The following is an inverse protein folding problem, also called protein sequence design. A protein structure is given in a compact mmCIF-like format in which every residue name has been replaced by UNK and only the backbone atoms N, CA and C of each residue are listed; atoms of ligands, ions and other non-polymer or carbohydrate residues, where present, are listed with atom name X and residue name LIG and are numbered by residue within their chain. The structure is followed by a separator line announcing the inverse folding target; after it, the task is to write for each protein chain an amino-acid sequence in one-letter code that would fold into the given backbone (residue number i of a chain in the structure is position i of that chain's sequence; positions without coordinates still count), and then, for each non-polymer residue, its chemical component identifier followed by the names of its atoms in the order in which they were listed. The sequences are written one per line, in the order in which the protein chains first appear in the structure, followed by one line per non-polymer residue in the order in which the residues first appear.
data_IF_480473438459
#
_entry.id   IF_480473438459
#
_cell.length_a   1.000
_cell.length_b   1.000
_cell.length_c   1.000
_cell.angle_alpha   90.00
_cell.angle_beta   90.00
_cell.angle_gamma   90.00
#
_symmetry.space_group_name_H-M   'P 1'
#
loop_
_entity.id
_entity.type
_entity.pdbx_description
1 polymer ?
#
# COMPACT_ATOMS: atom_id res chain seq x y z
N UNK A 1 13.15 2.65 9.74
CA UNK A 1 11.62 3.13 9.00
C UNK A 1 12.22 1.48 8.17
N UNK A 2 11.14 1.04 8.24
CA UNK A 2 10.44 0.38 7.16
C UNK A 2 8.91 0.74 6.71
N UNK A 3 8.50 0.98 5.73
CA UNK A 3 6.90 1.88 6.40
C UNK A 3 6.18 1.90 4.67
N UNK A 4 4.91 2.30 4.58
CA UNK A 4 4.43 2.29 3.24
C UNK A 4 2.87 3.13 3.92
N UNK A 5 2.61 4.77 3.84
CA UNK A 5 3.13 5.22 3.58
C UNK A 5 3.13 6.55 4.88
N UNK A 6 4.00 7.57 4.56
CA UNK A 6 4.01 8.48 5.76
C UNK A 6 4.03 10.13 5.75
N UNK A 7 4.04 10.89 6.19
CA UNK A 7 4.63 12.59 6.15
C UNK A 7 3.93 13.44 7.48
N UNK A 8 4.91 14.07 7.90
CA UNK A 8 6.30 14.66 8.37
C UNK A 8 6.38 13.24 9.53
N UNK A 9 7.84 12.96 9.86
CA UNK A 9 8.04 12.27 10.77
C UNK A 9 9.28 12.05 11.03
N UNK A 10 9.50 12.15 12.61
CA UNK A 10 11.09 11.51 13.19
C UNK A 10 11.53 10.35 13.84
N UNK A 11 11.79 9.71 12.82
CA UNK A 11 12.19 8.09 12.88
C UNK A 11 11.15 7.02 13.20
N UNK A 12 10.28 6.72 12.47
CA UNK A 12 9.46 5.58 12.54
C UNK A 12 10.03 4.29 12.33
N UNK A 13 9.56 2.90 12.45
CA UNK A 13 9.76 1.27 12.59
C UNK A 13 9.17 1.00 12.44
N UNK A 14 7.04 1.28 11.81
CA UNK A 14 6.31 0.35 10.97
C UNK A 14 5.22 1.11 11.04
N UNK A 15 5.10 1.70 9.65
CA UNK A 15 3.71 2.58 9.97
C UNK A 15 2.71 2.64 8.72
N UNK A 16 1.57 2.49 8.79
CA UNK A 16 0.86 1.45 6.98
C UNK A 16 -0.81 2.44 7.24
N UNK A 17 -1.12 3.46 7.11
CA UNK A 17 0.11 4.88 7.14
C UNK A 17 -0.49 6.20 8.35
N UNK A 18 0.18 6.44 8.20
CA UNK A 18 0.21 7.67 9.25
C UNK A 18 0.87 9.01 9.28
N UNK A 19 0.10 10.33 10.10
CA UNK A 19 0.45 11.30 9.80
C UNK A 19 1.09 12.26 11.42
N UNK A 20 2.36 13.35 11.05
CA UNK A 20 2.47 13.92 12.11
C UNK A 20 3.38 12.80 13.34
N UNK A 21 4.04 11.83 13.25
CA UNK A 21 4.76 10.90 14.47
C UNK A 21 6.14 11.54 15.07
N UNK A 22 6.40 11.33 16.18
CA UNK A 22 7.33 10.95 16.68
C UNK A 22 7.90 10.50 17.41
N UNK A 23 8.80 10.18 17.56
CA UNK A 23 9.49 8.69 18.41
C UNK A 23 7.96 7.56 18.91
N UNK A 24 7.59 6.94 17.64
CA UNK A 24 6.38 6.16 17.55
C UNK A 24 6.73 4.57 17.08
N UNK A 25 6.02 3.26 17.84
CA UNK A 25 6.37 2.03 17.08
C UNK A 25 5.12 1.41 16.64
N UNK A 26 5.34 0.45 15.70
CA UNK A 26 4.19 -0.14 15.13
C UNK A 26 3.15 0.31 15.03
N UNK A 27 2.45 1.49 14.27
CA UNK A 27 1.52 2.18 14.26
C UNK A 27 1.09 2.03 13.36
N UNK A 28 -0.53 1.97 13.39
CA UNK A 28 -1.61 1.36 12.70
C UNK A 28 -2.34 2.74 12.41
N UNK A 29 -2.62 3.37 10.96
CA UNK A 29 -3.77 4.63 11.31
C UNK A 29 -4.05 5.71 11.76
N UNK A 30 -2.66 6.24 12.34
CA UNK A 30 -2.49 7.14 13.73
C UNK A 30 -2.21 8.30 13.53
N UNK A 31 -2.96 9.44 13.74
CA UNK A 31 -2.64 10.96 13.44
C UNK A 31 -1.80 11.35 14.24
N UNK A 32 -0.97 12.61 14.22
CA UNK A 32 -0.22 13.43 15.30
C UNK A 32 -0.53 12.96 17.33
N UNK A 33 0.87 11.78 16.72
CA UNK A 33 0.92 10.88 18.04
C UNK A 33 2.63 10.40 18.08
N UNK A 34 2.75 10.30 19.63
CA UNK A 34 4.32 10.96 19.69
C UNK A 34 4.35 9.64 21.12
N UNK A 35 5.61 9.43 21.40
CA UNK A 35 6.51 8.38 22.23
C UNK A 35 5.17 7.14 22.82
N UNK A 36 4.79 6.54 21.60
CA UNK A 36 3.83 5.50 21.84
C UNK A 36 3.94 4.84 21.17
N UNK A 37 3.65 3.43 21.40
CA UNK A 37 3.54 1.97 20.78
C UNK A 37 2.39 1.20 20.43
N UNK A 38 2.18 0.70 19.16
CA UNK A 38 1.01 -0.90 18.88
C UNK A 38 -0.14 0.58 19.15
N UNK A 39 0.08 1.36 18.32
CA UNK A 39 -2.30 2.14 18.14
C UNK A 39 -2.16 1.57 16.36
N UNK A 40 -3.73 1.53 16.90
CA UNK A 40 -4.52 1.70 15.70
C UNK A 40 -5.52 2.39 15.48
N UNK A 41 -5.80 3.80 14.74
CA UNK A 41 -6.88 4.39 14.79
C UNK A 41 -7.21 5.22 15.80
N UNK A 42 -5.91 5.92 16.10
CA UNK A 42 -5.49 6.89 17.30
C UNK A 42 -4.89 8.62 16.87
N UNK A 43 -5.46 9.57 17.69
CA UNK A 43 -5.15 10.64 17.25
C UNK A 43 -4.92 11.61 18.49
N UNK A 44 -4.01 12.22 18.01
CA UNK A 44 -3.51 13.19 19.39
C UNK A 44 -2.94 12.51 20.22
N UNK A 45 -2.34 11.54 20.52
CA UNK A 45 -2.11 10.57 21.66
C UNK A 45 -0.63 10.43 21.67
N UNK A 46 -0.22 10.53 23.28
CA UNK A 46 0.78 11.09 23.42
C UNK A 46 1.22 9.74 24.93
N UNK A 47 2.70 9.02 24.84
CA UNK A 47 2.54 8.05 25.35
C UNK A 47 1.47 6.59 25.99
N UNK A 48 1.15 6.49 24.67
CA UNK A 48 0.04 5.25 24.69
C UNK A 48 1.02 3.97 24.45
N UNK A 49 0.36 2.30 24.69
CA UNK A 49 0.91 1.27 24.63
C UNK A 49 -0.45 0.72 23.94
N UNK A 50 -0.50 -0.08 23.05
CA UNK A 50 -1.51 -0.97 22.83
C UNK A 50 -2.97 -0.86 22.86
N UNK A 51 -3.04 0.83 22.07
CA UNK A 51 -4.10 1.75 22.05
C UNK A 51 -5.08 1.81 20.85
N UNK A 52 -6.57 1.38 20.82
CA UNK A 52 -7.14 1.56 19.91
C UNK A 52 -8.03 2.64 19.81
N UNK A 53 -8.33 3.09 18.68
CA UNK A 53 -9.55 4.62 18.53
C UNK A 53 -9.41 5.94 19.60
N UNK A 54 -8.34 5.94 20.41
CA UNK A 54 -8.22 6.84 21.27
C UNK A 54 -8.17 7.99 20.53
N UNK A 55 -8.32 9.30 21.05
CA UNK A 55 -8.26 10.49 20.53
C UNK A 55 -8.04 11.44 22.07
N UNK A 56 -6.95 12.14 21.53
CA UNK A 56 -6.24 13.21 22.62
C UNK A 56 -6.15 12.50 24.06
N UNK A 57 -5.53 11.40 24.53
CA UNK A 57 -5.40 10.33 25.60
C UNK A 57 -3.50 10.32 26.08
N UNK A 58 -3.33 10.29 27.13
CA UNK A 58 -1.98 10.26 27.12
C UNK A 58 -2.17 8.77 28.38
N UNK A 59 -0.59 8.57 28.67
CA UNK A 59 -0.73 7.52 29.88
C UNK A 59 -1.55 6.05 29.81
N UNK A 60 -1.87 5.25 28.57
CA UNK A 60 -2.67 4.57 28.46
C UNK A 60 -1.68 3.22 28.32
N UNK A 61 -2.27 2.28 28.80
CA UNK A 61 -1.84 0.98 27.93
C UNK A 61 -3.05 -0.10 27.99
N UNK A 62 -3.60 -0.65 26.89
CA UNK A 62 -4.39 -1.43 25.92
C UNK A 62 -6.20 -0.58 26.38
N UNK A 63 -5.77 0.64 26.24
CA UNK A 63 -7.05 1.24 26.17
C UNK A 63 -7.69 1.90 27.53
N UNK A 64 -6.75 1.45 28.80
CA UNK A 64 -7.02 2.10 30.06
C UNK A 64 -6.15 2.94 30.59
N UNK A 65 -6.12 3.72 31.68
CA UNK A 65 -5.61 4.83 32.01
C UNK A 65 -4.46 4.49 33.39
N UNK A 66 -3.43 5.44 32.91
CA UNK A 66 -2.54 4.55 34.22
C UNK A 66 -1.86 6.23 34.66
N UNK A 67 -1.03 6.25 35.64
CA UNK A 67 -0.71 7.28 36.54
C UNK A 67 0.73 7.48 35.24
N UNK A 68 1.55 8.37 35.54
CA UNK A 68 2.77 8.75 34.62
C UNK A 68 3.60 7.42 35.15
N UNK A 69 3.78 7.40 36.64
CA UNK A 69 4.89 6.09 37.30
C UNK A 69 4.40 4.98 36.86
N UNK A 70 3.41 4.54 37.12
CA UNK A 70 2.79 3.31 36.71
C UNK A 70 2.86 2.75 35.41
N UNK A 71 2.93 3.82 34.44
CA UNK A 71 2.40 3.40 33.00
C UNK A 71 4.59 3.28 32.89
N UNK A 72 5.41 3.95 33.29
CA UNK A 72 6.95 4.42 32.90
C UNK A 72 6.64 2.93 33.58
N UNK A 73 6.79 2.18 34.95
CA UNK A 73 6.97 0.82 35.52
C UNK A 73 6.56 -0.11 34.97
N UNK A 74 5.05 -0.44 34.25
CA UNK A 74 4.64 -1.38 33.16
C UNK A 74 4.96 -1.14 31.67
N UNK A 75 5.35 -0.26 31.01
CA UNK A 75 6.36 -0.41 29.87
C UNK A 75 7.79 -1.15 30.41
N UNK A 76 8.61 -0.79 31.43
CA UNK A 76 9.49 -1.68 31.90
C UNK A 76 9.10 -3.13 32.06
N UNK A 77 8.53 -3.34 32.86
CA UNK A 77 7.76 -4.92 32.97
C UNK A 77 6.79 -5.26 31.73
N UNK A 78 6.75 -4.70 30.43
CA UNK A 78 6.39 -5.17 29.05
C UNK A 78 8.06 -5.34 28.60
N UNK A 79 9.19 -4.74 28.55
CA UNK A 79 10.32 -5.47 28.38
C UNK A 79 10.63 -5.51 26.81
N UNK A 80 10.03 -4.58 26.09
CA UNK A 80 9.75 -4.95 24.52
C UNK A 80 10.93 -4.77 23.51
N UNK A 81 12.18 -4.04 24.14
CA UNK A 81 13.62 -4.73 23.85
C UNK A 81 13.78 -6.17 23.04
N UNK A 82 13.18 -7.01 24.35
CA UNK A 82 13.34 -8.33 23.91
C UNK A 82 12.20 -9.16 22.88
N UNK A 83 12.36 -9.77 21.74
CA UNK A 83 11.84 -10.29 20.94
C UNK A 83 10.78 -11.07 20.94
N UNK A 84 11.29 -11.75 21.94
CA UNK A 84 9.62 -12.64 23.06
C UNK A 84 8.39 -11.53 23.58
N UNK A 85 9.29 -10.50 23.98
CA UNK A 85 7.83 -10.16 24.49
C UNK A 85 7.67 -8.73 23.64
N UNK A 86 8.06 -8.61 22.55
CA UNK A 86 7.49 -7.58 21.79
C UNK A 86 6.54 -8.40 20.63
N UNK A 87 6.91 -9.76 20.16
CA UNK A 87 5.59 -10.46 19.49
C UNK A 87 4.23 -10.73 20.27
N UNK A 88 4.95 -11.11 21.73
CA UNK A 88 3.61 -11.29 22.77
C UNK A 88 2.75 -10.17 22.83
N UNK A 89 3.45 -8.59 22.72
CA UNK A 89 2.92 -7.08 23.30
C UNK A 89 1.75 -7.29 21.67
N UNK A 90 2.48 -7.81 20.46
CA UNK A 90 1.83 -7.77 18.97
C UNK A 90 0.52 -8.51 18.99
N UNK A 91 0.54 -10.17 19.73
CA UNK A 91 -0.24 -10.79 19.95
C UNK A 91 -1.40 -10.47 20.92
N UNK A 92 -1.33 -9.33 21.62
CA UNK A 92 -2.49 -9.06 22.39
C UNK A 92 -2.81 -7.96 21.89
N UNK A 93 -2.10 -6.74 20.99
CA UNK A 93 -2.36 -5.60 20.19
C UNK A 93 -3.63 -6.11 19.35
N UNK A 94 -3.04 -7.05 18.64
CA UNK A 94 -4.00 -7.85 17.35
C UNK A 94 -5.15 -8.49 17.77
N UNK A 95 -5.26 -9.27 19.03
CA UNK A 95 -7.08 -9.41 20.15
C UNK A 95 -7.39 -7.78 20.07
N UNK A 96 -6.02 -7.04 20.98
CA UNK A 96 -6.99 -5.72 21.21
C UNK A 96 -7.84 -5.06 20.37
N UNK A 97 -7.55 -4.80 19.05
CA UNK A 97 -7.73 -4.01 18.30
C UNK A 97 -9.09 -5.09 17.87
N UNK A 98 -9.64 -6.43 17.30
CA UNK A 98 -10.72 -6.70 17.29
C UNK A 98 -11.70 -6.38 18.47
N UNK A 99 -11.33 -6.44 19.51
CA UNK A 99 -12.39 -5.62 20.84
C UNK A 99 -13.21 -4.58 20.23
N UNK A 100 -12.69 -3.81 19.46
CA UNK A 100 -13.19 -2.30 18.99
C UNK A 100 -13.26 -2.41 17.89
N UNK A 101 -14.68 -1.24 17.68
CA UNK A 101 -15.17 -1.06 16.17
C UNK A 101 -14.28 -0.67 15.18
N UNK A 102 -14.22 -1.11 13.98
CA UNK A 102 -13.13 -0.33 12.89
C UNK A 102 -14.25 0.42 11.56
N UNK A 103 -13.49 1.28 11.56
CA UNK A 103 -14.08 2.40 10.43
C UNK A 103 -14.14 1.66 9.35
N UNK A 104 -15.04 1.79 8.68
CA UNK A 104 -15.42 1.09 6.86
C UNK A 104 -14.23 1.40 5.89
N UNK A 105 -14.22 2.80 6.13
CA UNK A 105 -12.98 2.96 4.87
C UNK A 105 -12.46 4.06 5.38
N UNK A 106 -11.11 4.47 4.97
CA UNK A 106 -10.41 5.76 5.39
C UNK A 106 -10.76 7.05 5.08
N UNK A 107 -11.25 7.28 5.26
CA UNK A 107 -12.12 8.83 4.63
C UNK A 107 -11.41 9.95 5.69
N UNK A 108 -11.15 11.09 5.28
CA UNK A 108 -10.59 12.45 5.73
C UNK A 108 -10.83 13.56 4.81
N UNK A 109 -12.03 14.15 5.93
CA UNK A 109 -12.16 15.74 5.53
C UNK A 109 -10.71 16.89 5.72
N UNK A 110 -9.98 16.56 6.07
CA UNK A 110 -8.91 18.00 7.07
C UNK A 110 -8.61 18.17 5.62
N UNK A 111 -8.55 19.58 5.36
CA UNK A 111 -7.31 20.31 4.56
C UNK A 111 -6.12 20.30 4.67
N UNK A 112 -5.66 19.60 5.90
CA UNK A 112 -4.04 19.35 6.26
C UNK A 112 -3.73 18.70 6.72
N UNK A 113 -4.39 17.03 6.07
CA UNK A 113 -3.83 15.99 6.52
C UNK A 113 -3.72 14.76 5.85
N UNK A 114 -2.70 14.06 5.46
CA UNK A 114 -2.19 13.21 4.63
C UNK A 114 -2.35 11.75 4.50
N UNK A 115 -3.30 10.93 4.69
CA UNK A 115 -3.90 9.64 4.66
C UNK A 115 -4.57 9.08 3.87
N UNK A 116 -4.64 7.61 3.57
CA UNK A 116 -5.04 6.98 2.43
C UNK A 116 -6.09 6.20 2.72
N UNK A 117 -6.42 5.79 1.78
CA UNK A 117 -7.80 5.04 1.23
C UNK A 117 -9.45 5.40 1.20
N UNK A 118 -9.29 6.44 0.17
CA UNK A 118 -10.20 7.07 -0.06
C UNK A 118 -11.50 6.25 -1.16
N UNK A 119 -13.27 6.81 -0.70
CA UNK A 119 -14.02 6.18 -1.48
C UNK A 119 -14.70 7.39 -1.64
N UNK A 120 -16.00 7.40 -2.58
CA UNK A 120 -16.29 8.32 -2.90
C UNK A 120 -16.01 10.00 -3.46
N UNK A 121 -15.17 10.06 -3.62
CA UNK A 121 -14.84 11.34 -4.72
C UNK A 121 -15.96 11.41 -5.94
N UNK A 122 -16.30 12.79 -6.22
CA UNK A 122 -17.26 13.42 -7.26
C UNK A 122 -17.33 11.83 -8.33
N UNK A 123 -18.87 11.25 -9.04
CA UNK A 123 -18.97 10.21 -9.95
C UNK A 123 -17.72 9.11 -10.04
N UNK A 124 -16.46 9.25 -9.48
CA UNK A 124 -15.24 7.82 -9.71
C UNK A 124 -15.75 6.91 -9.01
N UNK A 125 -15.27 5.36 -9.87
CA UNK A 125 -15.84 4.16 -9.82
C UNK A 125 -14.69 3.26 -9.58
N UNK A 126 -13.89 3.70 -8.20
CA UNK A 126 -12.91 2.51 -7.67
C UNK A 126 -11.35 3.08 -8.01
N UNK A 127 -10.93 3.76 -6.89
CA UNK A 127 -9.47 4.12 -7.27
C UNK A 127 -8.57 4.05 -5.89
N UNK A 128 -7.46 3.68 -5.65
CA UNK A 128 -6.69 3.73 -4.43
C UNK A 128 -4.84 3.96 -4.13
N UNK A 129 -4.54 4.93 -3.96
CA UNK A 129 -5.53 6.22 -3.31
C UNK A 129 -4.44 7.92 -3.98
N UNK A 130 -5.58 8.68 -4.12
CA UNK A 130 -5.27 9.97 -4.44
C UNK A 130 -5.57 11.00 -3.12
N UNK A 131 -4.91 12.00 -3.01
CA UNK A 131 -5.01 13.40 -1.72
C UNK A 131 -5.73 14.68 -2.21
N UNK A 132 -5.93 14.78 -3.80
CA UNK A 132 -6.92 16.12 -3.77
C UNK A 132 -7.55 16.32 -5.07
N UNK A 133 -7.92 16.91 -5.84
CA UNK A 133 -9.29 16.71 -6.38
C UNK A 133 -9.06 16.06 -7.38
N UNK A 134 -10.42 15.52 -8.00
CA UNK A 134 -10.33 14.44 -9.14
C UNK A 134 -11.84 13.90 -9.90
N UNK A 135 -12.30 13.97 -10.72
CA UNK A 135 -13.63 14.12 -11.78
C UNK A 135 -13.74 12.96 -12.78
N UNK A 136 -14.53 12.57 -13.33
CA UNK A 136 -15.72 12.16 -14.15
C UNK A 136 -13.98 10.84 -14.60
N UNK A 137 -13.27 10.05 -14.00
CA UNK A 137 -12.08 9.16 -13.80
C UNK A 137 -12.70 7.82 -13.32
N UNK A 138 -11.99 6.51 -13.92
CA UNK A 138 -12.05 5.22 -14.11
C UNK A 138 -10.53 4.28 -13.88
N UNK A 139 -10.64 4.04 -12.79
CA UNK A 139 -9.36 2.62 -12.80
C UNK A 139 -8.16 3.18 -12.48
N UNK A 140 -7.93 3.37 -11.23
CA UNK A 140 -6.56 4.38 -10.22
C UNK A 140 -5.70 3.08 -9.64
N UNK A 141 -4.02 2.81 -8.76
CA UNK A 141 -3.83 3.11 -8.40
C UNK A 141 -2.32 3.35 -7.89
N UNK A 142 -1.96 4.56 -8.13
CA UNK A 142 -2.86 5.86 -7.90
C UNK A 142 -1.79 7.03 -7.42
N UNK A 143 -2.18 8.33 -7.84
CA UNK A 143 -0.75 9.62 -7.72
C UNK A 143 -1.52 10.04 -5.96
N UNK A 144 -1.96 12.01 -6.20
CA UNK A 144 -1.80 12.85 -5.79
C UNK A 144 -1.83 13.97 -6.36
N UNK A 145 -2.89 14.76 -6.69
CA UNK A 145 -3.20 16.03 -7.04
C UNK A 145 -4.00 15.93 -8.38
N UNK A 146 -4.55 17.12 -8.98
CA UNK A 146 -5.73 16.97 -8.83
C UNK A 146 -6.20 16.44 -10.53
N UNK A 147 -7.18 15.83 -11.02
CA UNK A 147 -7.10 14.97 -12.00
C UNK A 147 -8.32 14.95 -12.81
N UNK A 148 -8.65 14.47 -13.75
CA UNK A 148 -9.77 14.63 -15.21
C UNK A 148 -9.38 14.43 -16.60
N UNK A 149 -9.79 13.59 -17.23
CA UNK A 149 -10.17 12.44 -17.03
C UNK A 149 -9.12 11.47 -17.13
N UNK A 150 -9.55 10.40 -17.34
CA UNK A 150 -8.33 8.66 -16.98
C UNK A 150 -8.58 7.35 -17.69
N UNK A 151 -7.74 6.38 -17.38
CA UNK A 151 -6.43 6.48 -17.77
C UNK A 151 -6.02 5.09 -18.14
N UNK A 152 -6.00 3.76 -17.24
CA UNK A 152 -6.03 3.36 -15.90
C UNK A 152 -5.13 3.49 -15.25
N UNK A 153 -4.40 3.04 -13.56
CA UNK A 153 -3.53 4.09 -13.20
C UNK A 153 -2.64 2.35 -12.30
N UNK A 154 -0.84 2.32 -11.95
CA UNK A 154 -0.07 2.43 -10.96
C UNK A 154 0.77 3.23 -10.14
N UNK A 155 0.50 5.08 -10.75
CA UNK A 155 1.16 5.84 -9.76
C UNK A 155 1.31 7.28 -10.95
N UNK A 156 0.07 8.37 -10.85
CA UNK A 156 -0.28 9.34 -11.18
C UNK A 156 0.65 10.56 -10.57
N UNK A 157 0.50 11.61 -11.07
CA UNK A 157 0.42 12.98 -10.50
C UNK A 157 1.00 14.31 -10.89
N UNK A 158 0.34 15.31 -11.55
CA UNK A 158 0.46 17.00 -10.70
C UNK A 158 -1.15 17.49 -11.23
N UNK A 159 -1.68 17.23 -12.34
CA UNK A 159 -2.73 17.01 -13.12
C UNK A 159 -2.79 16.94 -14.53
N UNK A 160 -4.17 15.92 -14.67
CA UNK A 160 -4.33 15.16 -16.33
C UNK A 160 -5.60 15.50 -16.79
N UNK A 161 -5.55 15.68 -18.41
CA UNK A 161 -6.62 15.84 -19.22
C UNK A 161 -6.58 14.37 -20.01
N UNK A 162 -7.13 13.54 -20.12
CA UNK A 162 -7.85 12.31 -21.10
C UNK A 162 -6.56 11.86 -21.61
N UNK A 163 -6.77 10.52 -21.05
CA UNK A 163 -5.64 9.19 -20.88
C UNK A 163 -6.22 7.83 -21.18
N UNK A 164 -5.26 7.04 -22.31
CA UNK A 164 -5.99 5.80 -22.70
C UNK A 164 -5.19 4.61 -22.71
N UNK A 165 -5.23 3.35 -22.58
CA UNK A 165 -5.56 2.54 -21.28
C UNK A 165 -4.18 2.29 -20.38
N UNK A 166 -2.62 2.67 -20.93
CA UNK A 166 -1.91 3.21 -20.27
C UNK A 166 -2.05 2.79 -18.49
N UNK A 167 -0.54 2.29 -18.16
CA UNK A 167 0.09 1.70 -16.80
C UNK A 167 0.00 3.24 -16.02
N UNK A 168 0.90 4.39 -15.88
CA UNK A 168 1.10 5.39 -15.13
C UNK A 168 1.75 6.96 -15.70
N UNK A 169 1.51 8.31 -15.82
CA UNK A 169 2.35 9.21 -15.88
C UNK A 169 1.95 10.29 -15.62
N UNK A 170 2.29 11.41 -14.74
CA UNK A 170 2.43 12.59 -14.17
C UNK A 170 2.87 13.53 -15.10
N UNK A 171 1.81 14.11 -16.26
CA UNK A 171 1.68 15.75 -15.69
C UNK A 171 2.59 17.08 -15.95
N UNK A 172 2.26 17.77 -16.66
CA UNK A 172 0.08 18.01 -16.79
C UNK A 172 0.14 18.07 -17.97
N UNK A 173 -0.68 16.80 -18.52
CA UNK A 173 -0.65 16.14 -19.64
C UNK A 173 -1.95 16.02 -20.25
N UNK A 174 -2.20 16.11 -21.20
CA UNK A 174 -3.34 16.41 -22.29
C UNK A 174 -3.86 15.30 -23.56
N UNK A 175 -3.41 14.43 -23.92
CA UNK A 175 -3.69 13.40 -24.32
C UNK A 175 -2.78 12.27 -25.02
N UNK A 176 -2.77 10.65 -24.07
CA UNK A 176 -2.03 10.23 -24.92
C UNK A 176 -2.82 8.62 -24.46
N UNK A 177 -2.01 7.99 -25.90
CA UNK A 177 -3.46 6.62 -26.42
C UNK A 177 -2.17 6.00 -27.29
N UNK A 178 -1.03 4.48 -26.33
CA UNK A 178 -1.24 4.31 -25.05
C UNK A 178 0.23 4.21 -24.91
N UNK A 179 0.41 4.36 -23.58
CA UNK A 179 1.92 4.58 -23.13
C UNK A 179 2.41 3.75 -22.11
N UNK A 180 4.09 3.72 -21.79
CA UNK A 180 4.44 2.59 -20.65
C UNK A 180 6.14 3.42 -20.35
N UNK A 181 6.15 4.52 -20.50
CA UNK A 181 5.61 6.02 -19.88
C UNK A 181 6.10 7.24 -20.63
N UNK A 182 5.41 8.44 -20.38
CA UNK A 182 6.18 9.71 -21.02
C UNK A 182 5.42 10.79 -20.51
N UNK A 183 6.69 11.48 -19.45
CA UNK A 183 6.03 12.89 -18.70
C UNK A 183 6.72 14.29 -19.49
N UNK A 184 5.57 14.70 -20.30
CA UNK A 184 5.80 15.62 -20.73
C UNK A 184 5.95 15.57 -22.90
N UNK A 185 5.43 14.55 -23.21
CA UNK A 185 5.26 14.15 -24.60
C UNK A 185 3.44 14.90 -24.98
N UNK A 186 3.22 15.61 -26.37
CA UNK A 186 2.44 15.55 -26.67
C UNK A 186 1.68 14.41 -28.38
N UNK A 187 0.71 14.68 -28.56
CA UNK A 187 0.23 13.88 -30.02
C UNK A 187 1.25 12.76 -29.70
N UNK A 188 0.88 11.55 -28.49
CA UNK A 188 1.62 10.25 -28.85
C UNK A 188 1.17 8.60 -28.88
N UNK A 189 1.10 7.64 -29.73
CA UNK A 189 0.42 6.71 -29.85
C UNK A 189 1.75 5.31 -29.99
N UNK A 190 0.87 4.51 -28.40
CA UNK A 190 1.84 3.03 -28.82
C UNK A 190 3.37 3.66 -28.48
N UNK A 191 3.51 3.96 -27.12
CA UNK A 191 4.90 4.37 -26.35
C UNK A 191 5.59 3.79 -25.40
N UNK A 192 7.14 3.67 -25.51
CA UNK A 192 7.64 3.17 -24.04
C UNK A 192 8.94 4.07 -23.83
N UNK A 193 8.93 5.26 -23.39
CA UNK A 193 9.98 6.48 -22.74
C UNK A 193 10.14 7.49 -23.59
N UNK A 194 9.31 7.73 -23.82
CA UNK A 194 9.66 9.05 -24.84
C UNK A 194 9.24 10.21 -24.19
N UNK A 195 9.64 11.11 -23.50
CA UNK A 195 9.28 12.04 -22.57
C UNK A 195 9.20 13.81 -22.69
N UNK A 196 9.76 14.39 -24.35
CA UNK A 196 9.99 15.32 -24.10
C UNK A 196 9.98 15.37 -26.11
N UNK A 197 8.79 14.93 -26.77
CA UNK A 197 8.66 14.44 -28.05
C UNK A 197 7.04 14.56 -28.75
N UNK A 198 6.86 14.62 -29.63
CA UNK A 198 5.74 15.02 -30.34
C UNK A 198 5.19 14.42 -31.40
N UNK A 199 4.05 14.20 -31.64
CA UNK A 199 3.65 13.68 -33.18
C UNK A 199 4.36 12.12 -33.18
N UNK A 200 4.17 10.76 -32.42
CA UNK A 200 5.07 9.79 -32.36
C UNK A 200 3.79 8.53 -32.37
N UNK A 201 4.29 7.69 -33.47
CA UNK A 201 3.97 6.34 -33.37
C UNK A 201 4.72 5.17 -33.06
N UNK A 202 4.15 4.55 -32.11
CA UNK A 202 5.13 2.83 -32.17
C UNK A 202 6.44 3.33 -30.78
N UNK A 203 6.80 4.49 -30.35
CA UNK A 203 8.20 5.02 -30.08
C UNK A 203 9.11 4.47 -28.84
N UNK A 204 10.31 3.91 -29.13
CA UNK A 204 11.13 3.32 -28.35
C UNK A 204 12.29 3.23 -28.10
N UNK A 205 13.28 4.50 -27.51
CA UNK A 205 12.44 5.05 -26.08
C UNK A 205 13.13 6.80 -26.13
N UNK A 206 13.10 7.64 -28.04
CA UNK A 206 13.44 8.48 -27.91
C UNK A 206 13.06 9.85 -27.71
N UNK A 207 14.53 10.97 -27.63
CA UNK A 207 14.00 12.00 -26.99
C UNK A 207 14.56 13.62 -27.57
N UNK A 208 13.36 14.02 -27.34
CA UNK A 208 13.49 15.79 -28.52
C UNK A 208 13.34 15.37 -29.53
N UNK A 209 12.18 14.86 -29.67
CA UNK A 209 12.28 14.36 -31.64
C UNK A 209 10.27 15.06 -31.89
N UNK A 210 10.24 14.69 -33.44
CA UNK A 210 9.59 14.97 -33.83
C UNK A 210 9.14 14.35 -35.16
N UNK A 211 7.68 13.87 -35.59
CA UNK A 211 7.68 13.40 -36.44
C UNK A 211 8.02 11.55 -36.88
N UNK A 212 7.82 11.00 -35.28
CA UNK A 212 8.62 9.34 -35.37
C UNK A 212 8.05 8.35 -35.39
N UNK A 213 7.87 7.18 -36.18
CA UNK A 213 7.35 5.81 -36.48
C UNK A 213 8.27 4.84 -36.09
N UNK A 214 8.50 4.10 -35.20
CA UNK A 214 9.39 2.59 -34.67
C UNK A 214 10.87 3.68 -34.78
N UNK A 215 11.15 5.02 -33.78
CA UNK A 215 12.08 5.17 -33.47
C UNK A 215 13.09 6.10 -35.07
N UNK A 216 12.42 5.77 -36.03
CA UNK A 216 12.66 6.70 -37.55
C UNK A 216 12.23 7.79 -37.34
N UNK A 217 13.18 8.92 -37.57
CA UNK A 217 12.29 10.53 -37.92
C UNK A 217 11.64 10.42 -39.21
N UNK A 218 10.56 11.37 -39.61
CA UNK A 218 10.01 11.39 -40.92
C UNK A 218 10.12 13.19 -41.07
N UNK A 219 9.82 13.40 -42.45
CA UNK A 219 9.18 14.88 -42.76
C UNK A 219 7.50 14.64 -42.28
N UNK A 220 7.04 15.56 -42.16
CA UNK A 220 5.63 15.86 -41.45
C UNK A 220 4.76 15.20 -42.30
N UNK A 221 4.90 15.44 -43.88
CA UNK A 221 4.27 14.92 -44.52
C UNK A 221 4.08 13.50 -44.80
N UNK A 222 5.19 12.66 -44.92
CA UNK A 222 5.89 11.70 -44.92
C UNK A 222 5.45 10.65 -43.37
N UNK A 223 5.04 11.52 -42.72
CA UNK A 223 4.27 10.83 -41.35
C UNK A 223 2.95 10.94 -41.28
N UNK A 224 1.93 11.85 -41.26
CA UNK A 224 0.51 12.31 -42.00
C UNK A 224 0.29 11.07 -42.98
N UNK A 225 0.87 11.01 -43.72
CA UNK A 225 0.52 9.71 -44.78
C UNK A 225 0.72 8.16 -44.66
N UNK A 226 1.18 8.38 -43.97
CA UNK A 226 2.16 6.65 -43.29
C UNK A 226 1.56 6.43 -41.79
N UNK A 227 0.79 6.94 -40.77
CA UNK A 227 0.26 7.02 -39.84
C UNK A 227 -1.31 6.29 -40.28
N UNK A 228 -2.22 6.97 -40.77
CA UNK A 228 -3.22 6.06 -41.08
C UNK A 228 -3.10 4.91 -42.17
N UNK A 229 -2.33 4.48 -42.82
CA UNK A 229 -2.23 3.26 -43.53
C UNK A 229 -1.71 2.14 -42.30
N UNK A 230 -1.00 2.49 -41.88
CA UNK A 230 -0.22 1.34 -40.53
C UNK A 230 -1.72 0.95 -39.41
N UNK A 231 -2.30 2.62 -38.79
CA UNK A 231 -3.61 1.78 -38.51
C UNK A 231 -4.85 1.21 -38.46
N UNK A 232 -4.54 1.25 -40.88
CA UNK A 232 -6.00 0.43 -41.07
C UNK A 232 -5.14 -0.78 -41.56
N UNK A 233 -3.67 -1.27 -41.19
CA UNK A 233 -3.21 -2.19 -41.49
C UNK A 233 -3.53 -3.09 -40.07
N UNK A 234 -3.10 -2.53 -39.08
CA UNK A 234 -3.08 -3.20 -37.41
C UNK A 234 -5.06 -4.19 -37.33
N UNK A 235 -5.57 -3.00 -37.88
CA UNK A 235 -7.37 -3.71 -38.27
C UNK A 235 -7.22 -4.57 -38.74
N UNK A 236 -6.90 -4.52 -39.97
CA UNK A 236 -6.90 -5.83 -41.42
C UNK A 236 -5.92 -7.10 -41.01
N UNK A 237 -5.50 -6.66 -40.02
CA UNK A 237 -4.06 -8.18 -39.83
C UNK A 237 -3.93 -7.49 -38.39
N UNK A 238 -5.07 -7.82 -37.23
CA UNK A 238 -4.34 -7.60 -35.75
C UNK A 238 -3.51 -8.84 -35.12
N UNK A 239 -2.37 -8.49 -34.63
CA UNK A 239 -1.87 -9.86 -33.92
C UNK A 239 -2.67 -10.15 -32.87
N UNK A 240 -2.15 -11.72 -32.89
CA UNK A 240 -2.97 -12.76 -32.00
C UNK A 240 -1.64 -13.28 -30.92
N UNK A 241 -2.48 -12.68 -29.72
CA UNK A 241 -1.46 -13.67 -28.97
C UNK A 241 -1.65 -14.67 -28.33
N UNK A 242 -0.25 -15.59 -27.38
CA UNK A 242 -0.81 -16.62 -26.85
C UNK A 242 -1.78 -17.51 -26.51
N UNK A 243 -2.81 -16.71 -25.58
CA UNK A 243 -3.95 -16.39 -25.44
C UNK A 243 -5.23 -16.61 -25.90
N UNK A 244 -4.92 -16.49 -28.04
CA UNK A 244 -5.76 -16.01 -29.27
C UNK A 244 -6.62 -14.67 -28.89
N UNK A 245 -6.29 -13.74 -27.92
CA UNK A 245 -6.51 -12.56 -27.89
C UNK A 245 -6.57 -11.64 -29.26
N UNK A 246 -6.65 -10.81 -29.67
CA UNK A 246 -7.20 -10.38 -31.16
C UNK A 246 -6.32 -9.24 -30.90
N UNK A 247 -5.10 -8.36 -30.78
CA UNK A 247 -4.81 -6.92 -30.49
C UNK A 247 -4.95 -6.18 -31.63
N UNK A 248 -5.88 -5.13 -31.82
CA UNK A 248 -5.75 -4.28 -33.28
C UNK A 248 -5.27 -2.84 -32.76
N UNK A 249 -5.43 -1.82 -33.45
CA UNK A 249 -5.42 -0.43 -33.43
C UNK A 249 -6.63 0.08 -31.95
N UNK A 250 -6.37 0.53 -30.75
CA UNK A 250 -7.19 0.49 -29.80
C UNK A 250 -7.42 -0.38 -28.17
N UNK A 251 -6.14 -0.96 -28.67
CA UNK A 251 -5.63 -2.34 -27.63
C UNK A 251 -4.45 -2.45 -27.07
N UNK A 252 -4.27 -2.81 -26.01
CA UNK A 252 -2.88 -2.30 -25.07
C UNK A 252 -1.64 -3.35 -25.03
N UNK A 253 -0.43 -3.19 -24.83
CA UNK A 253 0.17 -3.84 -24.59
C UNK A 253 -0.21 -5.87 -24.44
N UNK A 254 0.24 -6.53 -25.33
CA UNK A 254 0.35 -8.14 -25.22
C UNK A 254 1.11 -8.25 -23.77
N UNK A 255 0.62 -9.43 -23.35
CA UNK A 255 1.04 -9.92 -21.71
C UNK A 255 2.43 -10.53 -22.25
N UNK A 256 2.62 -11.18 -23.39
CA UNK A 256 3.69 -11.91 -23.76
C UNK A 256 5.07 -11.25 -24.40
N UNK A 257 4.78 -9.69 -24.07
CA UNK A 257 5.88 -8.64 -24.46
C UNK A 257 6.29 -7.80 -23.39
N UNK A 258 5.85 -8.49 -22.37
CA UNK A 258 6.08 -7.75 -20.86
C UNK A 258 7.07 -8.15 -20.57
N UNK A 259 8.84 -6.94 -20.11
CA UNK A 259 9.80 -7.02 -19.35
C UNK A 259 9.98 -7.91 -18.40
N UNK A 260 8.99 -7.57 -17.83
CA UNK A 260 8.83 -8.46 -16.46
C UNK A 260 7.47 -9.79 -16.37
N UNK A 261 8.36 -10.88 -15.40
CA UNK A 261 7.52 -12.06 -15.12
C UNK A 261 6.40 -11.61 -14.11
N UNK A 262 5.07 -11.57 -13.86
CA UNK A 262 3.85 -11.84 -12.97
C UNK A 262 4.62 -11.89 -11.38
N UNK A 263 5.19 -12.58 -11.02
CA UNK A 263 6.12 -12.63 -10.03
C UNK A 263 6.76 -11.78 -9.63
N UNK A 264 7.57 -11.02 -10.60
CA UNK A 264 8.31 -9.74 -10.21
C UNK A 264 7.74 -8.03 -10.36
N UNK A 265 6.78 -8.23 -10.64
CA UNK A 265 5.58 -7.23 -10.63
C UNK A 265 4.83 -7.01 -9.32
N UNK A 266 4.67 -5.74 -9.08
CA UNK A 266 3.37 -5.52 -7.88
C UNK A 266 1.95 -6.43 -8.07
N UNK A 267 1.57 -6.74 -8.90
CA UNK A 267 0.58 -7.88 -9.22
C UNK A 267 0.71 -8.93 -8.01
N UNK A 268 1.60 -9.27 -7.71
CA UNK A 268 1.94 -10.82 -7.08
C UNK A 268 1.94 -10.27 -5.41
N UNK A 269 1.96 -9.04 -5.11
CA UNK A 269 1.87 -8.14 -3.57
C UNK A 269 0.36 -7.98 -3.20
N UNK A 270 -0.40 -7.72 -4.39
CA UNK A 270 -1.93 -7.52 -4.44
C UNK A 270 -2.57 -9.17 -4.50
N UNK A 271 -2.21 -9.99 -5.40
CA UNK A 271 -3.09 -10.99 -6.31
C UNK A 271 -1.53 -12.02 -5.96
N UNK A 272 -1.19 -12.37 -5.18
CA UNK A 272 -0.40 -13.29 -5.14
C UNK A 272 -0.35 -15.15 -5.30
N UNK A 273 -0.27 -15.19 -6.71
CA UNK A 273 -0.53 -16.14 -7.45
C UNK A 273 0.84 -17.47 -7.15
N UNK A 274 0.33 -18.65 -7.61
CA UNK A 274 1.49 -20.00 -8.17
C UNK A 274 1.83 -19.72 -9.24
N UNK A 275 3.13 -20.31 -9.85
CA UNK A 275 3.45 -20.34 -10.90
C UNK A 275 2.69 -21.21 -11.51
N UNK A 276 2.18 -22.11 -11.68
CA UNK A 276 0.81 -22.60 -11.99
C UNK A 276 -0.86 -22.16 -12.53
N UNK A 277 -0.48 -21.68 -11.36
CA UNK A 277 -2.22 -20.25 -11.39
C UNK A 277 -1.92 -19.05 -12.23
N UNK A 278 -0.23 -18.54 -12.50
CA UNK A 278 0.03 -17.74 -13.42
C UNK A 278 0.59 -18.66 -14.96
N UNK A 279 0.92 -19.38 -15.01
CA UNK A 279 0.99 -20.27 -16.06
C UNK A 279 -0.59 -20.45 -16.86
N UNK A 280 -1.21 -20.92 -16.15
CA UNK A 280 -2.71 -20.81 -16.57
C UNK A 280 -3.42 -19.73 -16.84
N UNK A 281 -2.97 -18.42 -16.67
CA UNK A 281 -3.57 -17.07 -16.51
C UNK A 281 -2.86 -16.86 -17.95
N UNK A 282 -1.56 -17.69 -18.23
CA UNK A 282 -1.08 -17.13 -19.99
C UNK A 282 0.19 -15.91 -19.52
N UNK A 283 0.31 -15.79 -17.86
CA UNK A 283 1.21 -14.75 -17.46
C UNK A 283 2.60 -15.90 -17.19
N UNK A 284 4.00 -14.98 -18.10
CA UNK A 284 5.53 -15.40 -17.46
C UNK A 284 5.68 -15.86 -16.16
N UNK A 285 6.64 -16.74 -15.78
CA UNK A 285 7.03 -16.49 -14.32
C UNK A 285 8.26 -16.95 -14.35
N UNK A 286 9.68 -15.99 -13.40
CA UNK A 286 10.52 -16.03 -13.25
C UNK A 286 11.10 -17.26 -12.30
N UNK A 287 11.70 -17.75 -12.39
CA UNK A 287 12.03 -18.90 -11.64
C UNK A 287 13.21 -18.10 -10.57
N UNK A 288 13.02 -18.70 -9.44
CA UNK A 288 13.75 -17.95 -8.32
C UNK A 288 14.96 -18.71 -8.83
N UNK A 289 16.41 -18.04 -8.41
CA UNK A 289 18.04 -18.08 -8.28
C UNK A 289 18.34 -18.64 -7.38
N UNK A 290 18.77 -19.73 -6.98
CA UNK A 290 19.41 -20.79 -6.32
C UNK A 290 19.91 -19.89 -5.21
N UNK A 291 19.80 -19.27 -4.19
CA UNK A 291 21.14 -18.52 -2.93
C UNK A 291 21.77 -19.32 -2.77
N UNK A 292 22.55 -19.89 -3.26
CA UNK A 292 23.92 -19.97 -1.93
C UNK A 292 24.48 -19.24 -0.44
N UNK A 293 23.43 -18.57 0.07
CA UNK A 293 24.30 -17.41 1.18
C UNK A 293 24.95 -18.62 2.22
N UNK A 294 26.25 -18.60 2.62
CA UNK A 294 27.27 -18.97 3.74
C UNK A 294 26.25 -18.61 5.26
N UNK A 295 25.44 -18.77 5.71
CA UNK A 295 25.05 -18.67 6.88
C UNK A 295 25.85 -18.93 7.90
N UNK A 296 26.08 -18.48 8.67
CA UNK A 296 26.82 -18.17 9.97
C UNK A 296 25.48 -17.97 11.51
N UNK A 297 24.75 -17.59 11.27
CA UNK A 297 23.93 -17.34 11.79
C UNK A 297 22.47 -17.68 11.91
N UNK A 298 21.76 -18.27 12.82
CA UNK A 298 20.37 -18.60 12.72
C UNK A 298 19.55 -17.76 13.66
N UNK A 299 18.19 -17.59 13.23
CA UNK A 299 17.25 -16.55 14.03
C UNK A 299 17.13 -17.12 15.66
N UNK A 300 17.33 -18.05 16.07
CA UNK A 300 17.11 -18.72 17.06
C UNK A 300 18.08 -18.59 17.92
N UNK A 301 19.69 -18.38 17.65
CA UNK A 301 21.13 -18.10 18.08
C UNK A 301 21.00 -16.41 18.31
N UNK A 302 20.19 -15.55 17.79
CA UNK A 302 20.48 -14.35 18.07
C UNK A 302 20.14 -13.90 19.58
N UNK A 303 20.57 -13.42 20.17
CA UNK A 303 20.21 -12.43 21.40
C UNK A 303 18.61 -12.15 21.35
N UNK A 304 17.97 -12.18 22.43
CA UNK A 304 16.41 -12.06 22.61
C UNK A 304 16.15 -10.86 22.85
N UNK A 305 17.23 -9.96 23.23
CA UNK A 305 16.96 -8.55 24.07
C UNK A 305 17.83 -7.66 23.50
N UNK A 306 17.94 -6.87 22.30
CA UNK A 306 18.48 -5.57 21.68
C UNK A 306 19.74 -4.97 22.67
N UNK A 307 19.62 -5.00 24.45
CA UNK A 307 20.72 -4.66 24.83
C UNK A 307 22.30 -5.74 24.95
N UNK A 308 21.78 -6.98 24.77
CA UNK A 308 22.60 -8.01 24.82
C UNK A 308 23.40 -8.02 22.96
N UNK A 309 22.88 -7.72 22.43
CA UNK A 309 23.48 -7.38 20.57
C UNK A 309 24.94 -6.19 20.92
N UNK A 310 25.90 -7.61 20.75
CA UNK A 310 27.55 -7.27 19.80
C UNK A 310 27.41 -6.78 18.90
N UNK A 311 28.87 -5.82 18.19
CA UNK A 311 29.32 -5.56 16.85
C UNK A 311 29.55 -6.71 16.21
N UNK A 312 30.07 -7.75 16.89
CA UNK A 312 30.55 -9.16 15.70
C UNK A 312 29.00 -9.33 14.78
N UNK A 313 27.70 -8.99 14.96
CA UNK A 313 26.74 -9.38 14.21
C UNK A 313 26.43 -8.77 13.00
N UNK A 314 27.23 -7.08 12.62
CA UNK A 314 27.88 -6.69 11.43
C UNK A 314 28.73 -7.66 10.44
N UNK A 315 29.36 -8.32 10.84
CA UNK A 315 30.22 -9.52 9.91
C UNK A 315 29.05 -10.63 9.39
N UNK A 316 28.16 -11.00 10.64
CA UNK A 316 27.20 -12.23 10.40
C UNK A 316 26.65 -12.15 8.89
N UNK A 317 26.06 -13.40 8.43
CA UNK A 317 24.83 -13.72 7.94
C UNK A 317 23.76 -14.08 8.21
N UNK A 318 22.82 -14.01 8.34
CA UNK A 318 21.40 -14.03 9.19
C UNK A 318 20.21 -14.59 8.42
N UNK A 319 20.54 -16.20 8.49
CA UNK A 319 18.88 -17.05 8.36
C UNK A 319 17.45 -15.64 8.18
N UNK A 320 16.66 -16.31 7.31
CA UNK A 320 15.51 -15.37 7.10
C UNK A 320 14.57 -16.92 7.98
N UNK A 321 13.89 -16.34 8.98
CA UNK A 321 13.25 -17.09 10.00
C UNK A 321 12.24 -18.18 8.61
N UNK A 322 11.19 -17.21 8.01
CA UNK A 322 10.50 -17.94 6.76
C UNK A 322 11.42 -19.17 5.87
N UNK A 323 12.90 -18.96 5.85
CA UNK A 323 13.53 -19.85 4.81
C UNK A 323 13.50 -20.26 3.38
N UNK A 324 12.68 -19.47 3.00
CA UNK A 324 11.87 -19.79 1.57
C UNK A 324 10.80 -20.10 1.16
N UNK A 325 10.37 -20.88 2.63
CA UNK A 325 9.16 -21.51 2.10
C UNK A 325 7.60 -20.77 2.34
N UNK A 326 7.89 -19.23 2.43
CA UNK A 326 6.77 -17.94 2.32
C UNK A 326 6.49 -17.69 0.49
N UNK A 327 5.17 -17.69 0.07
CA UNK A 327 5.43 -16.81 -0.96
C UNK A 327 5.82 -15.34 -1.18
N UNK A 328 6.46 -14.50 -0.70
CA UNK A 328 6.78 -13.13 -0.48
C UNK A 328 8.23 -12.92 -0.99
N UNK A 329 8.38 -13.81 -1.55
CA UNK A 329 9.69 -13.26 -2.37
C UNK A 329 11.31 -13.56 -1.59
N UNK A 330 10.97 -14.34 -0.61
CA UNK A 330 12.10 -14.59 0.52
C UNK A 330 13.73 -14.63 0.01
N UNK A 331 14.12 -13.56 1.10
CA UNK A 331 15.88 -13.65 0.53
C UNK A 331 16.37 -14.89 1.12
N UNK A 332 16.03 -15.43 1.90
CA UNK A 332 16.71 -16.72 2.95
C UNK A 332 17.70 -16.26 3.90
N UNK A 333 18.44 -15.38 3.85
CA UNK A 333 19.67 -15.01 4.55
C UNK A 333 19.28 -13.26 4.16
N UNK A 334 20.11 -12.28 5.27
CA UNK A 334 19.78 -11.22 5.09
C UNK A 334 21.02 -10.85 6.26
N UNK A 335 21.46 -9.56 6.51
CA UNK A 335 22.74 -8.66 7.45
C UNK A 335 22.00 -7.60 7.80
N UNK A 336 22.62 -7.14 8.59
CA UNK A 336 22.41 -5.86 9.49
C UNK A 336 23.81 -4.97 9.15
N UNK A 337 22.97 -3.83 9.13
CA UNK A 337 24.51 -2.39 8.51
C UNK A 337 24.64 -1.80 10.07
N UNK A 338 25.72 -1.09 9.83
CA UNK A 338 25.68 -0.52 11.29
C UNK A 338 25.03 0.52 11.72
N UNK A 339 24.12 1.10 10.76
CA UNK A 339 23.05 2.09 11.02
C UNK A 339 21.95 1.81 11.24
N UNK A 340 21.38 0.34 10.69
CA UNK A 340 20.07 -0.80 11.11
C UNK A 340 20.48 -1.15 12.70
N UNK A 341 21.99 -1.70 13.57
CA UNK A 341 22.11 -2.12 14.54
C UNK A 341 21.87 -0.45 15.17
N UNK A 342 22.08 0.63 15.00
CA UNK A 342 22.27 1.57 15.66
C UNK A 342 20.92 2.32 15.84
N UNK A 343 20.11 2.03 14.67
CA UNK A 343 18.84 2.46 14.77
C UNK A 343 17.84 1.41 16.07
N UNK A 344 17.87 0.24 15.65
CA UNK A 344 17.42 -1.03 16.65
C UNK A 344 17.68 -0.24 18.07
N UNK A 345 18.92 -0.43 18.70
CA UNK A 345 19.00 0.33 19.50
C UNK A 345 18.70 1.65 20.31
N UNK A 346 18.36 2.64 19.44
CA UNK A 346 18.08 3.86 20.07
C UNK A 346 16.68 3.69 20.11
N UNK A 347 15.94 2.98 19.07
CA UNK A 347 14.88 2.73 19.43
C UNK A 347 14.46 1.46 20.61
N UNK A 348 15.14 0.87 20.81
CA UNK A 348 15.11 -0.07 21.83
C UNK A 348 14.10 -1.77 21.51
N UNK A 349 14.47 -1.58 20.52
CA UNK A 349 13.13 -2.83 19.77
C UNK A 349 14.88 -4.11 19.44
N UNK A 350 14.25 -5.50 18.94
CA UNK A 350 14.91 -6.20 18.86
C UNK A 350 15.44 -6.31 17.64
N UNK A 351 16.85 -6.75 17.20
CA UNK A 351 16.51 -7.25 15.66
C UNK A 351 15.64 -8.18 15.13
N UNK A 352 15.44 -7.89 13.79
CA UNK A 352 14.46 -8.53 13.02
C UNK A 352 14.89 -10.57 13.15
N UNK A 353 13.84 -10.95 12.66
CA UNK A 353 13.90 -12.67 12.28
C UNK A 353 13.99 -12.54 11.10
N UNK A 354 13.02 -11.81 10.35
CA UNK A 354 12.50 -12.09 8.82
C UNK A 354 13.59 -10.83 8.53
N UNK A 355 14.10 -10.99 6.84
CA UNK A 355 14.36 -9.94 5.72
C UNK A 355 13.56 -9.33 5.60
N UNK A 356 14.22 -8.21 4.41
CA UNK A 356 13.28 -7.13 4.15
C UNK A 356 12.37 -7.36 3.42
N UNK A 357 12.19 -8.53 2.31
CA UNK A 357 11.14 -8.71 1.55
C UNK A 357 9.85 -9.56 2.51
N UNK A 358 9.97 -10.57 3.33
CA UNK A 358 8.94 -10.75 4.23
C UNK A 358 8.61 -9.68 5.14
N UNK A 359 9.64 -8.61 6.10
CA UNK A 359 9.12 -7.74 6.52
C UNK A 359 7.74 -6.56 5.84
N UNK A 360 8.25 -6.65 4.51
CA UNK A 360 7.51 -6.03 3.56
C UNK A 360 6.27 -6.41 3.31
N UNK A 361 6.26 -8.01 2.98
CA UNK A 361 4.82 -8.25 2.50
C UNK A 361 4.19 -8.60 4.10
N UNK A 362 4.42 -8.47 5.12
CA UNK A 362 4.02 -8.43 6.31
C UNK A 362 3.60 -7.19 6.32
N UNK A 363 3.88 -6.03 5.84
CA UNK A 363 3.60 -4.67 6.23
C UNK A 363 2.20 -4.35 5.26
N UNK A 364 2.44 -5.10 3.89
CA UNK A 364 1.42 -5.04 2.97
C UNK A 364 0.13 -5.70 3.31
N UNK A 365 0.19 -6.70 3.83
CA UNK A 365 -0.87 -7.45 4.66
C UNK A 365 -1.68 -7.00 5.54
N UNK A 366 -1.57 -5.25 5.78
CA UNK A 366 -1.87 -4.67 6.99
C UNK A 366 -2.68 -3.34 6.16
N UNK A 367 -2.18 -3.27 4.71
CA UNK A 367 -3.45 -2.50 3.92
C UNK A 367 -4.35 -3.58 3.39
N UNK A 368 -5.93 -2.55 3.09
CA UNK A 368 -6.47 -3.08 2.06
C UNK A 368 -5.90 -3.55 1.15
N UNK A 369 -6.66 -4.73 0.58
CA UNK A 369 -6.61 -5.05 -0.97
C UNK A 369 -7.17 -4.06 -1.41
N UNK A 370 -6.89 -3.82 -3.09
CA UNK A 370 -7.59 -3.02 -3.82
C UNK A 370 -9.17 -3.77 -4.42
N UNK A 371 -9.70 -4.41 -3.36
CA UNK A 371 -10.96 -5.17 -3.67
C UNK A 371 -12.17 -4.56 -2.82
N UNK A 372 -13.33 -4.12 -3.20
CA UNK A 372 -14.42 -3.86 -2.46
C UNK A 372 -15.48 -5.14 -2.25
N UNK A 373 -16.03 -4.89 -0.97
CA UNK A 373 -17.17 -5.94 -0.55
C UNK A 373 -18.40 -4.90 -0.36
N UNK A 374 -19.34 -5.26 -0.22
CA UNK A 374 -20.66 -4.19 0.08
C UNK A 374 -21.00 -4.99 1.60
N UNK A 375 -20.92 -4.01 2.41
CA UNK A 375 -21.67 -4.45 4.10
C UNK A 375 -22.46 -3.47 4.50
N UNK A 376 -22.85 -3.87 5.71
CA UNK A 376 -23.74 -3.39 6.38
C UNK A 376 -23.22 -2.58 7.41
N UNK A 377 -23.35 -1.65 8.39
CA UNK A 377 -22.61 -1.29 9.42
C UNK A 377 -23.54 -2.07 10.53
N UNK A 378 -21.64 -3.12 11.39
CA UNK A 378 -22.74 -3.53 12.39
C UNK A 378 -22.88 -3.14 14.07
N UNK A 379 -23.64 -2.16 13.90
CA UNK A 379 -23.69 -1.49 14.85
C UNK A 379 -25.85 -1.98 15.00
N UNK A 380 -26.11 -2.56 16.67
CA UNK A 380 -27.20 -2.84 16.81
C UNK A 380 -27.09 -2.15 17.91
N UNK A 381 -27.38 -0.92 17.69
CA UNK A 381 -28.15 -0.12 19.35
C UNK A 381 -26.97 -0.04 20.56
N UNK A 382 -27.39 -0.47 21.39
CA UNK A 382 -26.48 -0.85 22.75
C UNK A 382 -25.10 -1.41 22.54
N UNK A 383 -25.05 -2.28 21.45
CA UNK A 383 -23.65 -2.93 21.21
C UNK A 383 -23.85 -3.59 19.72
N UNK A 384 -22.54 -4.25 19.19
CA UNK A 384 -22.68 -4.89 17.94
C UNK A 384 -23.09 -5.36 17.46
N UNK A 385 -23.30 -5.81 16.43
CA UNK A 385 -24.19 -6.79 15.74
C UNK A 385 -23.25 -8.77 16.30
N UNK A 386 -22.28 -8.82 16.30
CA UNK A 386 -21.64 -9.50 16.54
C UNK A 386 -21.62 -9.36 17.84
N UNK A 387 -21.88 -9.10 18.87
CA UNK A 387 -21.63 -8.75 20.61
C UNK A 387 -20.31 -8.23 20.95
N UNK A 388 -19.34 -8.20 19.84
CA UNK A 388 -17.76 -8.42 20.57
C UNK A 388 -17.70 -6.94 21.16
N UNK A 389 -18.28 -5.80 20.56
CA UNK A 389 -18.29 -4.26 21.35
C UNK A 389 -19.42 -3.57 22.18
N UNK A 390 -19.13 -3.16 23.27
CA UNK A 390 -20.78 -2.21 23.90
C UNK A 390 -20.54 -1.01 23.40
N UNK A 391 -21.67 -0.81 23.10
CA UNK A 391 -21.99 1.06 22.57
C UNK A 391 -21.34 1.85 24.15
N UNK A 392 -20.57 2.79 23.75
CA UNK A 392 -20.70 3.79 24.79
C UNK A 392 -21.54 4.97 25.03
N UNK A 393 -22.17 5.08 23.79
CA UNK A 393 -23.37 6.22 23.51
C UNK A 393 -24.18 5.72 22.70
N UNK A 394 -25.37 6.19 22.60
CA UNK A 394 -26.50 6.07 21.70
C UNK A 394 -26.31 6.96 20.81
N UNK A 395 -26.71 6.20 19.40
CA UNK A 395 -26.42 6.82 18.09
C UNK A 395 -27.42 7.55 17.18
N UNK A 396 -27.28 8.63 16.95
CA UNK A 396 -28.03 10.06 16.97
C UNK A 396 -28.92 9.48 15.74
N UNK A 397 -28.80 8.73 15.21
CA UNK A 397 -29.54 8.11 13.59
C UNK A 397 -30.33 6.94 13.57
N UNK A 398 -29.96 6.13 14.46
CA UNK A 398 -31.10 5.21 14.65
C UNK A 398 -31.14 4.85 16.29
N UNK A 399 -31.17 5.40 16.81
CA UNK A 399 -31.28 5.04 18.35
C UNK A 399 -30.30 4.16 19.10
N UNK A 400 -31.62 3.13 19.22
CA UNK A 400 -31.51 1.94 19.79
C UNK A 400 -31.80 0.86 18.66
N UNK A 401 -32.33 0.91 17.18
CA UNK A 401 -32.24 0.09 16.47
C UNK A 401 -30.71 -0.30 15.61
N UNK A 402 -30.76 -1.31 15.00
CA UNK A 402 -29.82 -1.57 13.95
C UNK A 402 -29.76 -0.25 13.03
N UNK A 403 -28.05 -0.01 12.79
CA UNK A 403 -27.78 0.86 11.85
C UNK A 403 -28.05 0.47 10.61
N UNK A 404 -28.76 1.50 10.06
CA UNK A 404 -29.29 0.90 8.33
C UNK A 404 -28.28 1.44 7.45
N UNK A 405 -27.30 1.95 7.34
CA UNK A 405 -25.93 2.01 6.81
C UNK A 405 -25.46 1.24 6.16
N UNK A 406 -25.53 1.11 4.77
CA UNK A 406 -24.85 0.38 4.23
C UNK A 406 -23.55 0.84 3.17
N UNK A 407 -22.26 0.33 2.67
CA UNK A 407 -21.18 0.58 2.38
C UNK A 407 -20.59 -0.53 1.07
N UNK A 408 -19.39 0.20 1.05
CA UNK A 408 -18.43 -0.78 0.24
C UNK A 408 -17.09 -0.50 0.92
N UNK A 409 -16.42 -1.60 1.21
CA UNK A 409 -15.44 -1.65 2.13
C UNK A 409 -14.56 -2.68 1.83
N UNK A 410 -12.80 -2.23 2.27
CA UNK A 410 -11.52 -3.71 1.71
C UNK A 410 -12.41 -4.77 2.60
N UNK A 411 -12.95 -5.03 3.93
CA UNK A 411 -12.95 -5.78 5.17
C UNK A 411 -13.66 -6.87 4.21
N UNK A 412 -13.08 -8.05 3.86
CA UNK A 412 -13.69 -8.95 3.27
C UNK A 412 -15.07 -9.93 4.36
N UNK A 413 -15.79 -10.29 3.85
CA UNK A 413 -17.15 -11.00 4.49
C UNK A 413 -16.77 -11.67 5.38
N UNK A 414 -15.84 -12.49 5.49
CA UNK A 414 -15.40 -13.61 6.14
C UNK A 414 -14.06 -12.92 7.42
N UNK A 415 -13.76 -11.52 7.20
CA UNK A 415 -12.99 -11.20 8.20
C UNK A 415 -13.74 -11.06 9.38
N UNK A 416 -13.15 -10.77 11.14
CA UNK A 416 -14.04 -11.10 12.11
C UNK A 416 -14.10 -9.63 12.64
N UNK A 417 -13.45 -8.38 12.02
CA UNK A 417 -13.37 -7.12 12.57
C UNK A 417 -15.14 -6.47 12.37
N UNK A 418 -15.55 -6.22 13.51
CA UNK A 418 -16.62 -4.95 13.93
C UNK A 418 -16.92 -4.21 12.67
N UNK A 419 -17.39 -3.62 12.06
CA UNK A 419 -17.49 -2.81 10.75
C UNK A 419 -18.45 -1.72 11.31
N UNK A 420 -17.91 -0.38 11.47
CA UNK A 420 -19.18 0.74 11.52
C UNK A 420 -18.86 1.61 10.56
N UNK A 421 -19.97 2.17 10.28
CA UNK A 421 -20.33 2.96 9.21
C UNK A 421 -19.68 4.63 9.72
N UNK A 422 -18.89 5.53 9.21
CA UNK A 422 -18.61 6.85 9.52
C UNK A 422 -19.31 7.19 10.82
N UNK A 423 -20.76 7.71 10.57
CA UNK A 423 -21.48 8.11 12.04
C UNK A 423 -21.56 7.37 13.64
N UNK A 424 -21.41 6.04 13.31
CA UNK A 424 -21.64 5.16 14.66
C UNK A 424 -19.92 5.60 14.93
N UNK A 425 -19.13 5.40 14.03
CA UNK A 425 -17.75 5.02 13.93
C UNK A 425 -16.82 6.05 15.09
N UNK A 426 -17.60 7.37 14.26
CA UNK A 426 -17.01 9.05 15.16
C UNK A 426 -17.49 8.73 16.59
N UNK A 427 -18.63 8.32 17.02
CA UNK A 427 -19.49 8.99 17.82
C UNK A 427 -18.90 7.57 19.18
N UNK A 428 -18.12 6.77 18.68
CA UNK A 428 -17.54 5.58 19.62
C UNK A 428 -16.06 6.07 20.42
N UNK A 429 -15.53 7.21 19.23
CA UNK A 429 -14.05 7.01 19.65
C UNK A 429 -13.91 8.60 19.85
N UNK A 430 -14.96 9.40 20.24
CA UNK A 430 -14.35 11.03 20.46
C UNK A 430 -14.12 11.46 21.47
#
# INVERSE_FOLDING_TARGET
MDVLGVSESELTYQAISSDKLYECKFIQNSEACNNSTLLFNCKGCSYCFGCVGLRNKQYHIFNKPYSKENYTKKLEELGIGSYKNLEQAKKEFEKTKLQFPHKFARMSNSQDSTEDNLFYVNNSKFCFDVKKETEDSKFIVNGVGPIKDLYDGYGVGATAELLYEVTDSGDQGTKNLFAVFTWGSTNTTYTYGCHGSKNCFGCVSIRSKEYCILNKQYSKEEYEELVPKIITHMNKMPYKGNNKKEYKYGEFFPIEISPFAYNETVAQEYEPLTKNEAEKKGYTWKEEEKKNYGITKHTKDLPDNINEIKEDILGEVIECEHKGECKEKCTTAFKITKEELQLYKKLGIPLPRLCSNCRHFARVRLVGLPKLHHRKCHCAGESSENNVYKNTTNHSHHDKEHCPNEFETTYAPDRPETIYCEACYQQEVN
#
